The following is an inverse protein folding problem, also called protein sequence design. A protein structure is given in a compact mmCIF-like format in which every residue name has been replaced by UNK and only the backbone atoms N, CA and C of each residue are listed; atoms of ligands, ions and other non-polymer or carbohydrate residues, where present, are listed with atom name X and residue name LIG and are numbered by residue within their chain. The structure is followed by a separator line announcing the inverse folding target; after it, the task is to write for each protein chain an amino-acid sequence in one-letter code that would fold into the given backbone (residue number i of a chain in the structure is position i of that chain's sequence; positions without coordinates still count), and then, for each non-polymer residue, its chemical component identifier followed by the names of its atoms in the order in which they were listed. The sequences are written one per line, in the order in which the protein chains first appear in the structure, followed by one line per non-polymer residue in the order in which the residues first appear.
data_IF_230319578414
#
_entry.id   IF_230319578414
#
_cell.length_a   1.000
_cell.length_b   1.000
_cell.length_c   1.000
_cell.angle_alpha   90.00
_cell.angle_beta   90.00
_cell.angle_gamma   90.00
#
_symmetry.space_group_name_H-M   'P 1'
#
loop_
_entity.id
_entity.type
_entity.pdbx_description
1 polymer ?
#
# COMPACT_ATOMS: atom_id res chain seq x y z
N UNK A 1 0.05 4.93 0.40
CA UNK A 1 0.05 3.29 0.58
C UNK A 1 -1.41 3.40 -0.10
N UNK A 2 -2.01 1.92 -1.17
CA UNK A 2 -3.12 1.96 -1.59
C UNK A 2 -4.25 2.57 -0.84
N UNK A 3 -4.11 1.32 0.15
CA UNK A 3 -5.78 1.37 0.97
C UNK A 3 -5.70 2.88 1.83
N UNK A 4 -5.11 3.65 1.99
CA UNK A 4 -4.86 4.94 2.71
C UNK A 4 -5.68 5.60 1.80
N UNK A 5 -5.32 6.04 0.76
CA UNK A 5 -6.48 6.99 -0.08
C UNK A 5 -7.64 5.68 -0.75
N UNK A 6 -7.68 4.75 -1.05
CA UNK A 6 -8.86 4.10 -0.98
C UNK A 6 -10.14 4.07 0.03
N UNK A 7 -9.43 3.71 1.15
CA UNK A 7 -10.70 4.09 2.67
C UNK A 7 -11.12 5.50 1.97
N UNK A 8 -10.13 6.63 2.06
CA UNK A 8 -10.77 7.65 1.97
C UNK A 8 -11.91 7.81 1.05
N UNK A 9 -11.62 7.19 -0.11
CA UNK A 9 -12.42 7.62 -1.10
C UNK A 9 -13.90 6.83 -1.42
N UNK A 10 -13.49 5.60 -0.55
CA UNK A 10 -14.71 5.19 -0.67
C UNK A 10 -15.47 5.06 0.47
N UNK A 11 -15.43 5.49 1.91
CA UNK A 11 -15.87 5.78 2.91
C UNK A 11 -16.11 7.32 3.29
N UNK A 12 -15.44 8.14 2.68
CA UNK A 12 -14.73 9.85 3.29
C UNK A 12 -16.41 10.41 3.56
N UNK A 13 -16.83 10.87 2.18
CA UNK A 13 -17.94 11.45 1.99
C UNK A 13 -19.22 11.03 3.22
N UNK A 14 -19.49 9.85 3.18
CA UNK A 14 -20.66 8.95 3.66
C UNK A 14 -20.28 9.72 5.27
N UNK A 15 -18.96 9.58 5.57
CA UNK A 15 -18.92 9.47 7.19
C UNK A 15 -18.51 10.81 7.44
N UNK A 16 -18.66 12.11 6.93
CA UNK A 16 -18.25 13.38 6.73
C UNK A 16 -16.85 13.97 6.93
N UNK A 17 -15.91 13.50 6.64
CA UNK A 17 -15.07 13.71 5.32
C UNK A 17 -15.17 14.70 4.69
N UNK A 18 -13.83 16.41 4.72
CA UNK A 18 -14.27 17.49 3.83
C UNK A 18 -13.90 16.77 2.16
N UNK A 19 -15.22 17.05 1.21
CA UNK A 19 -14.96 16.65 -0.36
C UNK A 19 -13.83 16.79 -0.85
N UNK A 20 -13.09 17.95 -0.05
CA UNK A 20 -11.22 18.57 -0.83
C UNK A 20 -10.71 17.31 -0.23
N UNK A 21 -11.03 16.88 1.16
CA UNK A 21 -9.76 15.27 1.29
C UNK A 21 -10.04 14.23 0.96
N UNK A 22 -11.44 14.57 0.39
CA UNK A 22 -11.56 12.75 -0.45
C UNK A 22 -11.09 12.95 -1.69
N UNK A 23 -11.25 14.72 -2.45
CA UNK A 23 -10.94 14.60 -3.64
C UNK A 23 -9.51 14.72 -4.09
N UNK A 24 -8.74 14.85 -2.96
CA UNK A 24 -7.24 14.31 -2.79
C UNK A 24 -7.25 13.05 -3.06
N UNK A 25 -7.58 12.43 -2.07
CA UNK A 25 -7.39 10.83 -2.06
C UNK A 25 -7.76 10.27 -3.40
N UNK A 26 -9.47 10.59 -4.21
CA UNK A 26 -9.30 9.97 -5.32
C UNK A 26 -8.07 10.52 -6.46
N UNK A 27 -7.67 11.58 -6.58
CA UNK A 27 -6.72 12.08 -7.52
C UNK A 27 -5.19 11.16 -7.16
N UNK A 28 -5.08 10.89 -5.89
CA UNK A 28 -4.08 9.91 -5.59
C UNK A 28 -3.97 8.36 -6.23
N UNK A 29 -5.61 8.03 -6.23
CA UNK A 29 -5.63 7.02 -6.88
C UNK A 29 -5.53 6.37 -7.74
N UNK A 30 -6.02 7.34 -8.43
CA UNK A 30 -6.02 7.57 -10.17
C UNK A 30 -4.58 7.30 -10.55
N UNK A 31 -3.67 7.88 -10.12
CA UNK A 31 -2.14 7.90 -10.44
C UNK A 31 -1.04 6.92 -9.79
N UNK A 32 -2.28 6.08 -8.90
CA UNK A 32 -0.86 5.15 -7.92
C UNK A 32 -0.72 3.28 -8.38
N UNK A 33 -1.78 2.83 -9.65
CA UNK A 33 -0.75 2.02 -10.15
C UNK A 33 0.26 2.53 -11.19
N UNK A 34 -0.23 3.25 -12.26
CA UNK A 34 0.69 4.28 -12.86
C UNK A 34 2.03 4.67 -12.44
N UNK A 35 2.04 5.06 -11.29
CA UNK A 35 3.16 5.60 -10.23
C UNK A 35 4.41 4.40 -9.90
N UNK A 36 3.36 2.91 -9.17
CA UNK A 36 4.47 2.16 -9.18
C UNK A 36 5.06 1.50 -10.38
N UNK A 37 4.17 1.34 -11.38
CA UNK A 37 4.63 0.61 -12.77
C UNK A 37 5.89 0.99 -12.99
N UNK A 38 5.71 3.03 -13.06
CA UNK A 38 7.38 3.58 -13.36
C UNK A 38 8.25 3.19 -12.43
N UNK A 39 7.88 3.36 -11.16
CA UNK A 39 8.37 3.25 -9.85
C UNK A 39 9.47 1.76 -10.68
N UNK A 40 8.75 0.81 -10.52
CA UNK A 40 9.00 -1.20 -11.17
C UNK A 40 10.15 -0.67 -12.19
N UNK A 41 10.01 0.16 -13.29
CA UNK A 41 10.00 0.20 -14.57
C UNK A 41 11.69 0.62 -14.29
N UNK A 42 12.00 1.78 -12.87
CA UNK A 42 12.77 2.04 -12.90
C UNK A 42 14.10 1.62 -11.71
N UNK A 43 13.52 0.02 -11.67
CA UNK A 43 14.18 -0.77 -10.46
C UNK A 43 14.11 0.11 -8.95
N UNK A 44 13.17 1.02 -8.72
CA UNK A 44 13.11 1.24 -7.43
C UNK A 44 12.36 -0.26 -6.50
N UNK A 45 12.84 -0.35 -5.60
CA UNK A 45 12.61 -1.39 -4.85
C UNK A 45 11.16 -1.20 -3.93
N UNK A 46 10.31 -1.50 -4.02
CA UNK A 46 8.88 -1.12 -3.44
C UNK A 46 9.07 -2.29 -1.92
N UNK A 47 8.55 -1.03 -1.05
CA UNK A 47 8.44 -2.06 0.37
C UNK A 47 6.88 -2.71 0.56
N UNK A 48 6.51 -2.92 1.36
CA UNK A 48 5.02 -3.12 1.91
C UNK A 48 5.00 -2.33 2.76
N UNK A 49 4.00 -1.61 3.02
CA UNK A 49 3.33 -0.08 3.98
C UNK A 49 1.55 0.01 4.26
N UNK A 50 0.98 0.46 5.07
CA UNK A 50 -0.28 0.73 4.75
C UNK A 50 -0.91 1.85 5.12
N UNK A 51 0.58 2.36 6.07
CA UNK A 51 -0.19 4.15 6.55
C UNK A 51 -1.36 4.08 8.31
N UNK A 52 -1.65 2.29 8.10
CA UNK A 52 -2.52 2.05 9.12
C UNK A 52 -2.63 3.32 10.41
N UNK A 53 -4.06 4.08 10.64
CA UNK A 53 -4.07 4.72 11.73
C UNK A 53 -4.48 6.12 10.69
N UNK A 54 -4.56 6.46 9.58
CA UNK A 54 -5.64 7.18 8.28
C UNK A 54 -6.80 6.96 8.45
N UNK A 55 -7.31 7.59 8.12
CA UNK A 55 -9.15 7.62 8.28
C UNK A 55 -9.68 6.29 7.50
N UNK A 56 -10.30 5.62 8.26
CA UNK A 56 -11.06 4.45 7.93
C UNK A 56 -10.04 3.58 7.44
N UNK A 57 -8.80 3.44 7.70
CA UNK A 57 -7.67 2.04 7.30
C UNK A 57 -7.06 1.95 8.68
N UNK A 58 -8.24 1.01 9.64
CA UNK A 58 -7.60 0.52 10.82
C UNK A 58 -6.68 -0.43 11.28
N UNK A 59 -6.16 -0.19 12.13
CA UNK A 59 -5.25 -1.09 12.98
C UNK A 59 -6.14 -2.77 12.93
N UNK A 60 -5.06 -3.59 12.25
CA UNK A 60 -5.75 -5.35 12.48
C UNK A 60 -6.10 -5.39 10.70
N UNK A 61 -6.42 -4.48 9.64
CA UNK A 61 -6.83 -4.84 8.33
C UNK A 61 -5.77 -4.57 6.99
N UNK A 62 -4.64 -4.60 7.68
CA UNK A 62 -3.57 -4.18 6.74
C UNK A 62 -3.59 -4.87 5.62
N UNK A 63 -3.65 -6.73 5.90
CA UNK A 63 -3.93 -7.34 4.93
C UNK A 63 -4.94 -6.95 4.01
N UNK A 64 -5.50 -5.84 3.65
CA UNK A 64 -5.89 -5.46 2.25
C UNK A 64 -5.38 -5.03 1.65
N UNK A 65 -4.53 -4.15 1.87
CA UNK A 65 -3.15 -3.76 1.05
C UNK A 65 -2.56 -4.71 -0.04
N UNK A 66 -2.50 -5.90 0.37
CA UNK A 66 -2.01 -7.16 -0.52
C UNK A 66 -3.11 -6.87 -1.93
N UNK A 67 -4.58 -7.19 -1.83
CA UNK A 67 -5.41 -7.06 -2.55
C UNK A 67 -5.28 -6.17 -3.86
N UNK A 68 -5.39 -4.82 -2.79
CA UNK A 68 -4.72 -3.42 -3.61
C UNK A 68 -3.41 -3.46 -4.70
N UNK A 69 -2.49 -4.00 -3.80
CA UNK A 69 -1.33 -4.39 -4.63
C UNK A 69 -1.41 -5.01 -5.86
N UNK A 70 -2.28 -6.15 -5.72
CA UNK A 70 -2.25 -6.73 -6.98
C UNK A 70 -3.40 -6.18 -8.14
N UNK A 71 -4.25 -5.51 -7.46
CA UNK A 71 -5.32 -5.17 -8.12
C UNK A 71 -4.95 -3.87 -9.04
N UNK A 72 -4.62 -2.34 -8.55
CA UNK A 72 -4.11 -1.26 -9.05
C UNK A 72 -2.55 -1.83 -9.58
N UNK A 73 -1.69 -2.23 -8.42
CA UNK A 73 0.37 -2.12 -8.73
C UNK A 73 0.53 -2.93 -9.08
N UNK A 74 -0.69 -4.06 -9.75
CA UNK A 74 -0.41 -5.39 -10.89
C UNK A 74 0.77 -6.21 -10.41
N UNK A 75 1.32 -6.14 -8.80
CA UNK A 75 2.02 -6.81 -8.44
C UNK A 75 1.77 -8.24 -8.75
N UNK A 76 3.08 -9.45 -8.84
CA UNK A 76 2.14 -10.95 -8.57
C UNK A 76 2.36 -11.26 -6.97
N UNK A 77 1.15 -12.02 -6.49
CA UNK A 77 0.85 -12.49 -5.31
C UNK A 77 2.08 -12.72 -4.42
N UNK A 78 3.33 -13.77 -5.03
CA UNK A 78 4.46 -13.35 -4.23
C UNK A 78 5.30 -12.43 -3.95
N UNK A 79 5.30 -11.58 -5.13
CA UNK A 79 6.01 -10.38 -5.15
C UNK A 79 5.44 -9.68 -4.29
N UNK A 80 4.01 -9.41 -3.74
CA UNK A 80 3.53 -8.82 -2.61
C UNK A 80 3.69 -9.44 -1.08
N UNK A 81 4.24 -10.91 -0.83
CA UNK A 81 4.82 -11.54 0.00
C UNK A 81 6.17 -10.78 0.12
N UNK A 82 6.84 -11.33 -0.52
CA UNK A 82 8.43 -10.66 -0.75
C UNK A 82 8.55 -9.04 -0.27
N UNK A 83 7.86 -8.30 -0.43
CA UNK A 83 7.93 -7.06 -0.36
C UNK A 83 7.19 -6.70 1.42
N UNK A 84 6.94 -7.80 1.82
CA UNK A 84 6.07 -7.22 3.39
C UNK A 84 6.97 -8.04 4.04
N UNK A 85 8.19 -9.26 3.72
CA UNK A 85 8.93 -9.52 3.90
C UNK A 85 10.00 -9.60 4.21
N UNK A 86 10.97 -10.59 3.35
CA UNK A 86 12.43 -10.03 3.30
C UNK A 86 12.69 -8.59 2.62
N UNK A 87 12.04 -8.16 1.48
CA UNK A 87 12.04 -6.43 1.48
C UNK A 87 12.13 -5.55 2.39
N UNK A 88 11.23 -5.87 3.48
CA UNK A 88 10.85 -5.03 4.61
C UNK A 88 12.00 -5.24 6.01
N UNK A 89 12.44 -7.02 5.89
CA UNK A 89 13.40 -6.48 6.99
C UNK A 89 15.08 -6.19 6.40
N UNK A 90 15.03 -6.06 4.86
CA UNK A 90 16.29 -5.61 4.41
C UNK A 90 16.30 -4.18 4.88
N UNK A 91 15.18 -3.38 4.36
CA UNK A 91 14.66 -2.10 4.83
C UNK A 91 14.72 -1.96 6.07
N UNK A 92 14.44 -2.55 7.05
CA UNK A 92 14.80 -2.38 8.24
C UNK A 92 16.50 -2.41 9.04
N UNK A 93 17.39 -3.26 8.40
CA UNK A 93 18.66 -3.95 8.46
C UNK A 93 18.90 -5.14 9.59
N UNK A 94 17.34 -5.93 9.28
CA UNK A 94 16.93 -6.74 10.41
C UNK A 94 17.09 -8.42 9.34
N UNK A 95 17.60 -8.33 7.76
CA UNK A 95 17.60 -9.53 6.91
C UNK A 95 18.17 -10.75 7.97
N UNK A 96 19.07 -11.07 8.99
CA UNK A 96 19.62 -11.89 10.00
C UNK A 96 18.75 -12.58 11.34
N UNK A 97 17.31 -11.26 11.62
CA UNK A 97 16.94 -11.91 12.29
C UNK A 97 15.31 -12.10 11.83
N UNK A 98 14.48 -11.64 11.00
CA UNK A 98 13.39 -12.05 10.28
C UNK A 98 13.32 -11.58 9.03
N UNK A 99 12.25 -12.03 7.96
CA UNK A 99 11.78 -12.20 7.06
C UNK A 99 11.74 -12.85 6.01
N UNK A 100 12.57 -14.38 6.57
CA UNK A 100 12.22 -15.37 5.46
C UNK A 100 12.22 -16.88 6.26
N UNK A 101 11.98 -17.68 6.05
CA UNK A 101 11.89 -19.25 6.50
C UNK A 101 13.18 -19.99 5.73
N UNK A 102 14.42 -20.42 6.96
CA UNK A 102 15.88 -21.32 6.04
C UNK A 102 15.57 -21.84 6.77
#
# INVERSE_FOLDING_TARGET
TIIAAERIDAMGVENGLPAEAVGKAQRCLENHGKNLEKCRAKGVTICFGTDAGTYYNRHGEQTREFGLMTEYGKFPVAECLIAATRTNAELMKWSDKVGTIE
#
